data_IF_469210317603
#
_entry.id   IF_469210317603
#
_cell.length_a   1.000
_cell.length_b   1.000
_cell.length_c   1.000
_cell.angle_alpha   90.00
_cell.angle_beta   90.00
_cell.angle_gamma   90.00
#
_symmetry.space_group_name_H-M   'P 1'
#
loop_
_entity.id
_entity.type
_entity.pdbx_description
1 polymer ?
#
# COMPACT_ATOMS: atom_id res chain seq x y z
N UNK A 1 47.66 -4.60 -38.98
CA UNK A 1 46.65 -4.36 -39.25
C UNK A 1 46.28 -5.28 -38.03
N UNK A 2 45.96 -4.57 -37.04
CA UNK A 2 45.73 -5.01 -35.30
C UNK A 2 44.47 -5.10 -35.32
N UNK A 3 44.25 -6.11 -34.83
CA UNK A 3 42.57 -7.12 -34.69
C UNK A 3 42.82 -6.45 -33.23
N UNK A 4 41.30 -5.73 -32.84
CA UNK A 4 40.64 -5.21 -31.65
C UNK A 4 39.80 -5.88 -30.89
N UNK A 5 39.93 -6.42 -30.57
CA UNK A 5 39.81 -7.72 -29.44
C UNK A 5 37.96 -8.00 -29.52
N UNK A 6 37.86 -9.25 -29.61
CA UNK A 6 36.59 -9.82 -29.30
C UNK A 6 36.57 -10.03 -28.15
N UNK A 7 35.69 -9.15 -27.70
CA UNK A 7 35.31 -9.08 -26.25
C UNK A 7 34.17 -9.46 -25.72
N UNK A 8 33.76 -10.00 -26.99
CA UNK A 8 32.00 -10.59 -27.21
C UNK A 8 32.13 -12.65 -26.75
N UNK A 9 33.03 -12.78 -26.38
CA UNK A 9 33.36 -14.48 -26.01
C UNK A 9 33.44 -14.86 -24.56
N UNK A 10 33.71 -13.83 -24.15
CA UNK A 10 34.02 -13.56 -21.88
C UNK A 10 32.70 -13.80 -21.62
N UNK A 11 31.37 -13.60 -22.15
CA UNK A 11 29.77 -13.15 -21.66
C UNK A 11 28.97 -14.50 -20.75
N UNK A 12 29.65 -15.82 -21.61
CA UNK A 12 28.58 -17.00 -21.16
C UNK A 12 28.45 -17.13 -19.63
N UNK A 13 29.91 -17.63 -18.92
CA UNK A 13 29.76 -17.58 -17.53
C UNK A 13 29.70 -15.95 -16.76
N UNK A 14 29.53 -15.34 -17.12
CA UNK A 14 29.47 -13.89 -16.36
C UNK A 14 27.87 -13.88 -16.21
N UNK A 15 27.48 -13.71 -17.66
CA UNK A 15 25.77 -13.96 -17.61
C UNK A 15 25.03 -14.98 -16.99
N UNK A 16 25.25 -16.28 -17.26
CA UNK A 16 24.65 -17.06 -16.34
C UNK A 16 24.89 -17.15 -14.95
N UNK A 17 26.27 -16.39 -14.54
CA UNK A 17 26.44 -16.15 -13.03
C UNK A 17 25.63 -15.06 -12.09
N UNK A 18 25.49 -13.96 -13.07
CA UNK A 18 24.79 -12.92 -12.65
C UNK A 18 23.18 -13.09 -13.10
N UNK A 19 22.68 -14.33 -13.84
CA UNK A 19 21.06 -14.59 -13.82
C UNK A 19 21.32 -15.35 -12.75
N UNK A 20 21.87 -16.39 -12.24
CA UNK A 20 21.79 -17.37 -11.16
C UNK A 20 21.64 -16.84 -9.70
N UNK A 21 22.71 -15.27 -9.53
CA UNK A 21 22.59 -14.35 -8.46
C UNK A 21 21.51 -13.77 -8.54
N UNK A 22 21.08 -13.22 -9.89
CA UNK A 22 19.30 -12.54 -9.66
C UNK A 22 18.63 -13.51 -9.53
N UNK A 23 18.01 -14.07 -9.47
CA UNK A 23 17.43 -15.41 -9.20
C UNK A 23 17.15 -15.89 -8.27
N UNK A 24 18.42 -15.70 -7.07
CA UNK A 24 19.07 -16.10 -5.80
C UNK A 24 18.71 -14.65 -5.24
N UNK A 25 18.46 -13.90 -5.65
CA UNK A 25 18.50 -12.68 -4.71
C UNK A 25 16.80 -12.50 -4.63
N UNK A 26 16.44 -12.89 -6.45
CA UNK A 26 14.81 -12.59 -5.76
C UNK A 26 14.11 -13.76 -5.05
N UNK A 27 14.63 -15.09 -5.36
CA UNK A 27 13.96 -16.12 -4.25
C UNK A 27 14.06 -15.21 -3.11
N UNK A 28 15.37 -14.98 -2.22
CA UNK A 28 15.39 -14.43 -0.75
C UNK A 28 14.25 -13.47 -0.93
N UNK A 29 14.00 -12.64 -1.51
CA UNK A 29 13.32 -11.63 -1.28
C UNK A 29 11.80 -11.69 -1.14
N UNK A 30 11.39 -12.97 -2.16
CA UNK A 30 9.80 -13.06 -2.22
C UNK A 30 10.03 -14.27 -0.84
N UNK A 31 10.91 -14.91 -0.57
CA UNK A 31 10.81 -15.70 1.09
C UNK A 31 10.33 -14.47 2.16
N UNK A 32 11.21 -13.43 1.77
CA UNK A 32 11.04 -12.48 3.00
C UNK A 32 9.21 -11.81 3.10
N UNK A 33 8.66 -11.38 1.55
CA UNK A 33 7.49 -11.25 1.70
C UNK A 33 6.22 -12.10 1.87
N UNK A 34 6.55 -13.68 2.05
CA UNK A 34 6.15 -14.58 2.15
C UNK A 34 6.01 -15.00 4.16
N UNK A 35 7.25 -14.12 4.83
CA UNK A 35 7.51 -14.24 6.00
C UNK A 35 6.15 -14.07 7.36
N UNK A 36 4.93 -13.41 6.37
CA UNK A 36 3.85 -13.42 7.13
C UNK A 36 2.87 -13.77 6.54
N UNK A 37 1.96 -14.74 6.64
CA UNK A 37 0.47 -15.27 6.57
C UNK A 37 -0.56 -14.38 6.33
N UNK A 38 -0.50 -13.62 5.36
CA UNK A 38 -1.11 -12.22 5.35
C UNK A 38 -2.61 -12.97 5.44
N UNK A 39 -3.28 -12.85 6.09
CA UNK A 39 -4.87 -13.04 7.04
C UNK A 39 -5.53 -12.19 6.08
N UNK A 40 -6.01 -12.09 4.99
CA UNK A 40 -6.70 -11.29 3.81
C UNK A 40 -8.04 -11.02 4.75
N UNK A 41 -8.56 -11.77 5.76
CA UNK A 41 -9.82 -11.49 6.60
C UNK A 41 -9.84 -10.55 7.07
N UNK A 42 -8.65 -10.17 7.74
CA UNK A 42 -8.06 -8.90 8.44
C UNK A 42 -7.92 -8.19 7.92
N UNK A 43 -7.31 -8.13 6.75
CA UNK A 43 -7.02 -7.20 5.66
C UNK A 43 -8.20 -6.62 4.93
N UNK A 44 -8.97 -7.34 4.95
CA UNK A 44 -10.51 -6.99 4.05
C UNK A 44 -11.15 -5.78 5.15
N UNK A 45 -11.44 -6.23 6.58
CA UNK A 45 -11.91 -5.65 7.42
C UNK A 45 -11.39 -4.38 7.63
N UNK A 46 -9.79 -3.79 7.34
CA UNK A 46 -9.33 -3.33 7.67
C UNK A 46 -9.34 -1.85 6.14
N UNK A 47 -9.52 -2.40 5.35
CA UNK A 47 -10.04 -1.27 4.50
C UNK A 47 -11.09 -0.63 4.27
N UNK A 48 -12.37 -1.59 5.26
CA UNK A 48 -13.28 -0.70 4.97
C UNK A 48 -13.46 0.16 6.51
N UNK A 49 -12.65 0.17 7.64
CA UNK A 49 -12.40 1.03 7.95
C UNK A 49 -11.63 2.69 7.67
N UNK A 50 -10.26 2.00 6.62
CA UNK A 50 -9.75 3.12 5.96
C UNK A 50 -10.75 3.94 4.95
N UNK A 51 -11.28 2.50 4.35
CA UNK A 51 -12.31 3.42 3.57
C UNK A 51 -13.35 4.57 4.02
N UNK A 52 -13.75 4.16 5.33
CA UNK A 52 -14.37 5.32 6.10
C UNK A 52 -13.90 6.52 6.72
N UNK A 53 -12.61 6.39 6.96
CA UNK A 53 -11.76 7.49 7.45
C UNK A 53 -11.51 8.49 6.13
N UNK A 54 -10.82 7.85 5.30
CA UNK A 54 -10.67 8.23 4.38
C UNK A 54 -11.98 9.07 3.52
N UNK A 55 -12.93 9.11 3.91
CA UNK A 55 -14.71 9.98 3.53
C UNK A 55 -14.44 10.96 4.55
N UNK A 56 -14.27 10.42 6.25
CA UNK A 56 -14.15 10.81 7.28
C UNK A 56 -13.11 12.48 7.19
N UNK A 57 -12.11 11.98 6.41
CA UNK A 57 -11.16 13.41 6.29
C UNK A 57 -11.69 14.03 5.22
N UNK A 58 -12.33 14.29 4.40
CA UNK A 58 -13.13 14.99 3.05
C UNK A 58 -13.70 16.02 4.04
N UNK A 59 -14.26 15.92 5.44
CA UNK A 59 -14.44 16.89 5.96
C UNK A 59 -13.46 17.41 7.25
N UNK A 60 -13.20 18.83 6.20
CA UNK A 60 -11.94 19.42 6.76
C UNK A 60 -11.71 20.01 8.11
N UNK A 61 -12.94 19.96 8.82
CA UNK A 61 -12.84 20.35 10.55
C UNK A 61 -12.90 18.73 11.14
N UNK A 62 -12.78 17.94 10.77
CA UNK A 62 -12.85 16.38 11.54
C UNK A 62 -11.05 16.50 11.14
N UNK A 63 -10.85 16.09 9.88
CA UNK A 63 -9.48 16.56 9.60
C UNK A 63 -8.27 16.88 10.28
N UNK A 64 -8.30 18.48 10.63
CA UNK A 64 -7.65 18.77 11.53
C UNK A 64 -7.91 19.35 12.67
N UNK A 65 -9.14 18.46 13.57
CA UNK A 65 -9.55 18.51 14.87
C UNK A 65 -9.77 20.32 15.06
N UNK A 66 -9.96 20.67 14.36
CA UNK A 66 -10.60 22.50 14.52
C UNK A 66 -11.05 22.65 15.87
N UNK A 67 -12.36 21.76 16.33
CA UNK A 67 -12.85 21.94 17.36
C UNK A 67 -12.01 21.77 18.23
N UNK A 68 -11.80 22.80 19.51
CA UNK A 68 -11.39 22.87 20.83
C UNK A 68 -11.81 22.17 21.91
N UNK A 69 -13.20 22.02 22.00
CA UNK A 69 -14.08 21.34 22.65
C UNK A 69 -14.08 20.00 22.12
N UNK A 70 -13.93 18.72 23.16
CA UNK A 70 -14.23 17.35 23.14
C UNK A 70 -15.36 17.06 22.76
N UNK A 71 -16.47 17.62 23.80
CA UNK A 71 -17.70 17.52 23.16
C UNK A 71 -17.99 17.95 21.84
N UNK A 72 -17.84 19.21 21.01
CA UNK A 72 -18.15 19.00 19.59
C UNK A 72 -17.57 18.51 18.46
N UNK A 73 -15.80 17.71 19.23
CA UNK A 73 -15.65 16.63 18.42
C UNK A 73 -15.99 16.09 18.26
N UNK A 74 -16.54 14.98 19.73
CA UNK A 74 -17.21 14.24 19.38
C UNK A 74 -18.38 13.34 18.73
N UNK A 75 -19.86 14.90 18.91
CA UNK A 75 -20.86 15.31 18.51
C UNK A 75 -20.38 15.07 16.54
N UNK A 76 -19.27 16.01 16.30
CA UNK A 76 -19.15 15.85 14.91
C UNK A 76 -18.65 14.79 13.93
N UNK A 77 -17.76 13.93 14.97
CA UNK A 77 -17.72 12.65 14.94
C UNK A 77 -18.85 11.30 14.76
N UNK A 78 -20.18 11.62 15.19
CA UNK A 78 -20.92 11.15 15.35
C UNK A 78 -21.69 11.19 14.45
N UNK A 79 -22.11 12.77 13.94
CA UNK A 79 -22.82 13.01 12.64
C UNK A 79 -22.31 13.13 11.44
N UNK A 80 -21.10 12.83 11.30
CA UNK A 80 -20.38 12.63 10.36
C UNK A 80 -20.33 11.33 9.34
N UNK A 81 -20.70 10.35 10.21
CA UNK A 81 -21.20 8.75 9.76
C UNK A 81 -22.31 9.04 9.36
N UNK A 82 -23.72 9.27 9.97
CA UNK A 82 -25.15 9.55 9.66
C UNK A 82 -25.37 10.04 8.25
N UNK A 83 -24.23 11.31 8.38
CA UNK A 83 -24.35 12.38 6.78
C UNK A 83 -24.12 10.97 5.61
N UNK A 84 -22.98 10.18 6.07
CA UNK A 84 -21.80 9.66 4.81
C UNK A 84 -23.16 8.60 4.53
N UNK A 85 -24.34 8.00 5.36
CA UNK A 85 -24.39 6.66 5.60
C UNK A 85 -26.29 7.50 4.71
N UNK A 86 -26.66 8.84 4.93
CA UNK A 86 -27.72 8.99 4.39
C UNK A 86 -27.35 9.43 2.50
N UNK A 87 -26.23 9.78 2.01
CA UNK A 87 -25.58 10.29 1.36
C UNK A 87 -25.27 8.85 0.33
N UNK A 88 -25.30 7.64 0.92
CA UNK A 88 -25.13 6.63 0.21
C UNK A 88 -26.28 6.06 -0.07
N UNK A 89 -27.76 6.33 1.14
CA UNK A 89 -29.35 5.64 1.12
C UNK A 89 -29.66 6.65 0.13
N UNK A 90 -29.49 7.77 -0.41
CA UNK A 90 -30.19 8.83 -1.20
C UNK A 90 -29.61 8.66 -2.80
N UNK A 91 -28.62 7.72 -2.53
CA UNK A 91 -27.98 8.15 -3.97
C UNK A 91 -27.64 6.88 -5.21
N UNK A 92 -28.83 5.83 -4.38
CA UNK A 92 -29.44 4.83 -5.50
C UNK A 92 -30.93 4.71 -5.24
#
# INVERSE_FOLDING_TARGET
MGNRGDWRRKSTVWGKMFAELQTALDVERNKERCRGSFEKTHYRKRNIIERLINRLKQFRRIATRYEKRAANFSAMITIAPLFLFSDFAYRL
#
